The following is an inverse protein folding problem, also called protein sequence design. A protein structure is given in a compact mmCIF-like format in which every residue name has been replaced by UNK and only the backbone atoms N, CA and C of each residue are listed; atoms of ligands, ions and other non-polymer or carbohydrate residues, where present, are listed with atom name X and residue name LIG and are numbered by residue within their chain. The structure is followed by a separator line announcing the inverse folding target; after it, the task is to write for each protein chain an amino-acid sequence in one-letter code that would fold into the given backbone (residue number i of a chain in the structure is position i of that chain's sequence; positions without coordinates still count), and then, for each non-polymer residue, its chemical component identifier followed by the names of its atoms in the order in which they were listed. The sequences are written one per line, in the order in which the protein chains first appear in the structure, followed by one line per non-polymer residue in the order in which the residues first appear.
data_IF_653865620036
#
_entry.id   IF_653865620036
#
_cell.length_a   1.000
_cell.length_b   1.000
_cell.length_c   1.000
_cell.angle_alpha   90.00
_cell.angle_beta   90.00
_cell.angle_gamma   90.00
#
_symmetry.space_group_name_H-M   'P 1'
#
loop_
_entity.id
_entity.type
_entity.pdbx_description
1 polymer ?
#
# COMPACT_ATOMS: atom_id res chain seq x y z
N UNK A 1 17.07 -5.16 6.98
CA UNK A 1 16.69 -4.08 6.53
C UNK A 1 15.37 -4.10 7.06
N UNK A 2 15.24 -3.32 8.42
CA UNK A 2 13.86 -2.60 8.87
C UNK A 2 13.44 -1.56 8.72
N UNK A 3 14.63 -0.46 7.98
CA UNK A 3 13.94 0.67 7.47
C UNK A 3 13.20 0.76 6.31
N UNK A 4 13.43 -0.41 5.54
CA UNK A 4 12.77 -0.09 4.11
C UNK A 4 11.17 -0.94 4.36
N UNK A 5 11.12 -1.48 5.08
CA UNK A 5 9.73 -2.01 5.25
C UNK A 5 8.94 -0.78 6.14
N UNK A 6 9.74 0.20 6.81
CA UNK A 6 9.47 1.01 7.20
C UNK A 6 9.01 2.56 6.71
N UNK A 7 9.63 2.57 5.54
CA UNK A 7 9.94 3.42 4.80
C UNK A 7 9.03 3.44 3.92
N UNK A 8 8.40 2.01 3.40
CA UNK A 8 7.45 1.37 2.63
C UNK A 8 5.96 1.76 3.22
N UNK A 9 5.82 1.05 4.75
CA UNK A 9 4.65 1.46 5.56
C UNK A 9 4.41 3.34 5.52
N UNK A 10 5.31 3.81 5.75
CA UNK A 10 4.82 5.84 5.80
C UNK A 10 4.42 5.83 4.53
N UNK A 11 5.26 5.46 3.65
CA UNK A 11 4.85 6.18 2.28
C UNK A 11 2.86 5.35 1.89
N UNK A 12 2.85 4.18 2.17
CA UNK A 12 1.35 3.95 1.56
C UNK A 12 0.47 4.76 2.91
N UNK A 13 1.07 4.88 4.62
CA UNK A 13 -0.05 5.80 4.82
C UNK A 13 -0.75 7.16 4.34
N UNK A 14 0.63 7.41 3.32
CA UNK A 14 0.61 9.13 2.98
C UNK A 14 -0.41 8.81 1.87
N UNK A 15 -0.12 7.63 1.17
CA UNK A 15 -0.84 7.82 -0.44
C UNK A 15 -2.35 7.16 0.11
N UNK A 16 -2.31 6.45 0.96
CA UNK A 16 -3.88 6.04 2.10
C UNK A 16 -4.53 7.41 1.74
N UNK A 17 -3.99 8.39 2.56
CA UNK A 17 -4.68 9.86 2.99
C UNK A 17 -4.62 10.50 1.41
N UNK A 18 -4.23 10.47 0.41
CA UNK A 18 -3.86 10.92 -0.85
C UNK A 18 -5.89 10.36 -1.61
N UNK A 19 -5.56 8.86 -1.26
CA UNK A 19 -6.89 8.82 -2.09
C UNK A 19 -7.93 8.94 -1.53
N UNK A 20 -8.18 8.80 0.04
CA UNK A 20 -8.92 9.51 0.50
C UNK A 20 -9.93 10.51 0.28
N UNK A 21 -8.97 11.48 -0.04
CA UNK A 21 -9.63 13.34 -0.33
C UNK A 21 -9.98 13.16 -1.72
N UNK A 22 -9.64 12.29 -2.72
CA UNK A 22 -10.06 12.72 -3.54
C UNK A 22 -11.37 11.48 -3.99
N UNK A 23 -11.92 10.76 -3.04
CA UNK A 23 -12.67 9.52 -3.46
C UNK A 23 -14.18 10.45 -2.96
N UNK A 24 -14.63 10.00 -4.21
CA UNK A 24 -16.08 10.69 -4.20
C UNK A 24 -17.07 9.71 -4.27
N UNK A 25 -17.91 9.10 -3.43
CA UNK A 25 -18.55 7.74 -3.38
C UNK A 25 -19.48 8.36 -4.51
N UNK A 26 -19.82 9.53 -4.84
CA UNK A 26 -20.95 9.70 -5.56
C UNK A 26 -20.65 9.16 -7.02
N UNK A 27 -19.63 9.38 -7.82
CA UNK A 27 -19.11 9.07 -9.01
C UNK A 27 -17.75 8.47 -9.20
N UNK A 28 -18.25 7.27 -8.60
CA UNK A 28 -16.88 6.34 -8.44
C UNK A 28 -15.88 5.85 -9.85
N UNK A 29 -16.58 6.56 -10.97
CA UNK A 29 -16.52 5.93 -12.25
C UNK A 29 -16.07 7.31 -13.45
N UNK A 30 -16.08 8.24 -12.39
CA UNK A 30 -15.45 9.38 -13.32
C UNK A 30 -14.48 10.63 -12.59
N UNK A 31 -13.40 10.55 -13.68
CA UNK A 31 -12.21 11.43 -13.35
C UNK A 31 -11.87 11.10 -12.21
N UNK A 32 -11.79 11.86 -11.13
CA UNK A 32 -10.74 11.80 -9.80
C UNK A 32 -10.76 10.31 -9.27
N UNK A 33 -12.64 10.21 -9.13
CA UNK A 33 -12.67 8.63 -8.77
C UNK A 33 -12.14 7.33 -8.75
N UNK A 34 -12.05 7.43 -10.22
CA UNK A 34 -11.22 6.45 -10.97
C UNK A 34 -9.75 6.24 -10.44
N UNK A 35 -9.14 7.29 -10.33
CA UNK A 35 -7.69 7.47 -9.88
C UNK A 35 -7.76 6.46 -8.45
N UNK A 36 -8.40 7.16 -7.55
CA UNK A 36 -9.05 6.80 -6.17
C UNK A 36 -8.66 5.49 -5.95
N UNK A 37 -10.11 4.83 -7.01
CA UNK A 37 -9.98 3.13 -6.87
C UNK A 37 -8.41 2.55 -7.42
N UNK A 38 -8.11 2.85 -8.15
CA UNK A 38 -6.58 2.26 -8.69
C UNK A 38 -5.08 2.54 -7.14
N UNK A 39 -5.87 3.71 -6.53
CA UNK A 39 -4.60 3.76 -5.28
C UNK A 39 -5.19 3.29 -4.62
N UNK A 40 -6.42 2.99 -4.19
CA UNK A 40 -7.16 1.76 -2.87
C UNK A 40 -6.37 0.77 -3.15
N UNK A 41 -6.66 0.15 -4.76
CA UNK A 41 -5.87 -1.07 -4.98
C UNK A 41 -4.12 -1.29 -5.07
N UNK A 42 -3.52 -0.10 -5.31
CA UNK A 42 -1.95 -0.14 -5.45
C UNK A 42 -1.59 -0.30 -4.06
N UNK A 43 -2.31 0.09 -3.06
CA UNK A 43 -1.94 0.10 -1.42
C UNK A 43 -2.22 -1.09 -0.38
N UNK A 44 -3.47 -1.92 -1.33
CA UNK A 44 -4.04 -3.16 -0.74
C UNK A 44 -2.29 -4.20 -1.30
N UNK A 45 -2.27 -4.03 -2.90
CA UNK A 45 -1.06 -4.38 -3.52
C UNK A 45 0.11 -4.45 -2.27
N UNK A 46 1.01 -2.95 -2.12
CA UNK A 46 1.47 -2.41 -1.41
C UNK A 46 1.71 -3.43 -0.19
N UNK A 47 0.56 -3.45 0.78
CA UNK A 47 0.89 -4.13 1.94
C UNK A 47 0.93 -5.78 1.46
N UNK A 48 0.69 -6.34 0.81
CA UNK A 48 0.67 -7.93 0.28
C UNK A 48 2.23 -8.00 0.12
N UNK A 49 3.18 -7.05 -0.41
CA UNK A 49 4.64 -7.29 -0.71
C UNK A 49 5.19 -6.92 0.14
N UNK A 50 4.89 -6.19 1.27
CA UNK A 50 5.32 -6.03 2.85
C UNK A 50 5.29 -7.21 3.76
N UNK A 51 3.83 -7.73 3.67
CA UNK A 51 3.73 -8.74 4.13
C UNK A 51 4.41 -10.09 3.56
N UNK A 52 4.30 -10.65 1.97
CA UNK A 52 5.69 -11.41 1.66
C UNK A 52 6.73 -11.12 1.96
N UNK A 53 7.28 -10.06 2.33
CA UNK A 53 8.68 -9.64 2.21
C UNK A 53 9.22 -10.08 3.81
N UNK A 54 8.53 -9.41 4.65
CA UNK A 54 8.19 -10.08 6.20
C UNK A 54 8.66 -11.38 6.37
N UNK A 55 7.65 -12.21 5.54
CA UNK A 55 7.66 -13.41 6.00
C UNK A 55 9.39 -14.22 5.20
N UNK A 56 9.13 -13.64 3.55
CA UNK A 56 10.56 -14.48 3.42
C UNK A 56 11.73 -13.80 4.18
N UNK A 57 11.83 -13.07 5.02
CA UNK A 57 12.86 -12.84 5.37
C UNK A 57 12.84 -13.26 6.96
N UNK A 58 11.67 -13.70 7.75
CA UNK A 58 11.87 -14.60 8.91
C UNK A 58 12.17 -16.08 8.84
N UNK A 59 11.75 -16.46 7.03
CA UNK A 59 12.44 -17.89 6.88
C UNK A 59 14.05 -17.52 6.99
N UNK A 60 14.79 -16.52 6.13
CA UNK A 60 16.03 -16.29 5.66
C UNK A 60 16.61 -16.06 7.28
N UNK A 61 16.08 -16.04 8.39
CA UNK A 61 17.05 -15.39 9.62
C UNK A 61 16.51 -16.68 10.20
N UNK A 62 15.83 -17.98 9.88
CA UNK A 62 15.56 -19.08 10.73
C UNK A 62 16.65 -20.04 9.64
N UNK A 63 16.81 -20.08 8.49
CA UNK A 63 17.49 -20.75 7.93
C UNK A 63 19.38 -20.14 7.80
N UNK A 64 19.91 -19.66 8.27
CA UNK A 64 20.81 -18.79 8.56
C UNK A 64 21.65 -18.94 9.87
#
# INVERSE_FOLDING_TARGET
MKIFSYVIIVFAAALMILNITMLDFSNLFQGDSLIAIIGIVALLCAVCIVLIYRTSKVIDDKTK
#
